data_IF_598508007329
#
_entry.id   IF_598508007329
#
_cell.length_a   1.000
_cell.length_b   1.000
_cell.length_c   1.000
_cell.angle_alpha   90.00
_cell.angle_beta   90.00
_cell.angle_gamma   90.00
#
_symmetry.space_group_name_H-M   'P 1'
#
loop_
_entity.id
_entity.type
_entity.pdbx_description
1 polymer ?
#
# COMPACT_ATOMS: atom_id res chain seq x y z
N UNK A 1 15.30 -5.04 -12.92
CA UNK A 1 13.68 -5.34 -12.26
C UNK A 1 12.50 -4.67 -12.63
N UNK A 2 11.57 -5.35 -12.92
CA UNK A 2 9.68 -5.15 -13.20
C UNK A 2 9.25 -4.67 -11.95
N UNK A 3 8.89 -3.30 -11.67
CA UNK A 3 8.17 -3.22 -10.45
C UNK A 3 6.78 -3.99 -10.25
N UNK A 4 6.47 -4.76 -9.65
CA UNK A 4 5.12 -5.01 -9.49
C UNK A 4 4.14 -4.89 -8.36
N UNK A 5 3.03 -4.70 -9.35
CA UNK A 5 2.47 -3.71 -8.38
C UNK A 5 0.67 -4.09 -8.19
N UNK A 6 0.67 -4.51 -6.83
CA UNK A 6 -0.99 -4.84 -6.50
C UNK A 6 -1.54 -4.26 -7.38
N UNK A 7 -3.08 -5.11 -7.58
CA UNK A 7 -4.05 -4.92 -8.49
C UNK A 7 -4.92 -3.93 -7.56
N UNK A 8 -5.21 -3.69 -6.32
CA UNK A 8 -5.87 -3.16 -5.82
C UNK A 8 -4.61 -2.09 -4.41
N UNK A 9 -4.56 -0.70 -4.71
CA UNK A 9 -3.60 0.03 -3.97
C UNK A 9 -4.47 0.82 -3.01
N UNK A 10 -3.55 1.15 -1.97
CA UNK A 10 -3.64 2.42 -1.16
C UNK A 10 -2.31 3.31 -1.22
N UNK A 11 -2.44 4.42 -1.39
CA UNK A 11 -1.59 5.86 -1.44
C UNK A 11 -1.08 6.32 0.10
N UNK A 12 0.05 6.62 0.05
CA UNK A 12 0.14 7.28 1.19
C UNK A 12 1.31 8.29 1.26
N UNK A 13 1.17 9.54 1.50
CA UNK A 13 1.81 10.35 1.21
C UNK A 13 3.41 10.52 2.16
N UNK A 14 4.68 10.99 1.47
CA UNK A 14 6.28 11.17 2.41
C UNK A 14 5.66 11.58 4.13
N UNK A 15 5.11 12.53 3.96
CA UNK A 15 4.59 13.41 5.57
C UNK A 15 3.55 12.05 6.44
N UNK A 16 3.18 10.99 5.75
CA UNK A 16 2.07 10.23 6.83
C UNK A 16 1.19 10.54 6.97
N UNK A 17 0.94 11.96 6.79
CA UNK A 17 -0.66 12.29 6.99
C UNK A 17 -2.04 12.39 6.31
N UNK A 18 -2.77 11.46 6.63
CA UNK A 18 -3.84 10.62 5.73
C UNK A 18 -3.36 10.16 4.39
N UNK A 19 -4.64 8.77 4.14
CA UNK A 19 -4.23 8.07 2.63
C UNK A 19 -4.87 9.04 1.25
N UNK A 20 -4.17 8.45 0.28
CA UNK A 20 -4.97 9.27 -0.98
C UNK A 20 -6.40 8.91 -0.65
N UNK A 21 -7.44 9.76 -2.05
CA UNK A 21 -8.90 9.62 -1.43
C UNK A 21 -9.68 10.11 -2.44
N UNK A 22 -10.67 9.37 -3.10
CA UNK A 22 -11.77 10.26 -3.67
C UNK A 22 -12.47 11.22 -2.85
N UNK A 23 -12.36 12.34 -3.22
CA UNK A 23 -13.10 13.79 -3.12
C UNK A 23 -14.81 13.37 -3.60
N UNK A 24 -15.81 13.32 -2.38
CA UNK A 24 -17.20 12.40 -2.93
C UNK A 24 -18.04 14.20 -2.57
N UNK A 25 -17.67 15.07 -1.75
CA UNK A 25 -19.11 16.17 -1.40
C UNK A 25 -17.55 17.24 -1.40
N UNK A 26 -17.95 18.27 -1.59
CA UNK A 26 -17.64 19.59 -1.75
C UNK A 26 -18.25 20.37 -3.12
N UNK A 27 -17.73 21.68 -2.76
CA UNK A 27 -18.55 22.87 -4.02
C UNK A 27 -17.72 22.91 -5.17
N UNK A 28 -16.43 22.60 -4.96
CA UNK A 28 -14.88 23.08 -6.10
C UNK A 28 -13.83 21.94 -6.84
N UNK A 29 -14.05 21.27 -5.75
CA UNK A 29 -13.28 19.93 -5.85
C UNK A 29 -13.90 18.31 -6.39
N UNK A 30 -14.99 18.34 -6.35
CA UNK A 30 -15.67 17.05 -6.61
C UNK A 30 -14.91 16.12 -7.13
N UNK A 31 -14.40 15.56 -7.12
CA UNK A 31 -13.79 14.41 -7.66
C UNK A 31 -12.19 14.44 -8.03
N UNK A 32 -12.06 15.08 -6.97
CA UNK A 32 -10.31 15.54 -7.27
C UNK A 32 -9.76 14.31 -5.91
N UNK A 33 -8.39 14.07 -6.53
CA UNK A 33 -7.75 13.01 -5.13
C UNK A 33 -6.93 13.47 -4.43
N UNK A 34 -7.25 13.72 -3.25
CA UNK A 34 -7.34 14.28 -1.86
C UNK A 34 -6.08 13.27 -0.65
N UNK A 35 -5.37 13.56 0.11
CA UNK A 35 -4.71 13.01 1.29
C UNK A 35 -5.67 13.55 2.13
N UNK A 36 -6.59 12.76 3.28
CA UNK A 36 -7.76 12.71 3.82
C UNK A 36 -8.17 11.97 4.50
N UNK A 37 -8.52 10.64 4.35
CA UNK A 37 -8.78 9.38 4.60
C UNK A 37 -7.85 9.05 5.83
N UNK A 38 -8.06 8.75 6.95
CA UNK A 38 -7.51 8.17 8.38
C UNK A 38 -7.06 6.74 8.27
N UNK A 39 -8.10 5.78 7.25
CA UNK A 39 -7.74 4.40 7.73
C UNK A 39 -7.22 3.92 6.55
N UNK A 40 -6.40 3.22 6.05
CA UNK A 40 -6.33 2.85 4.37
C UNK A 40 -7.28 1.60 4.32
N UNK A 41 -8.14 0.99 4.50
CA UNK A 41 -8.72 0.34 4.76
C UNK A 41 -10.17 0.73 4.39
N UNK A 42 -10.62 2.31 4.35
CA UNK A 42 -11.66 3.15 3.20
C UNK A 42 -11.69 2.17 2.52
N UNK A 43 -13.22 2.39 1.96
CA UNK A 43 -13.06 2.01 0.71
C UNK A 43 -13.64 3.07 -0.62
N UNK A 44 -13.31 4.56 0.13
CA UNK A 44 -12.73 5.70 -0.59
C UNK A 44 -11.39 5.60 -0.48
N UNK A 45 -10.20 5.04 -0.29
CA UNK A 45 -8.70 5.28 -0.60
C UNK A 45 -8.22 3.71 -1.57
N UNK A 46 -9.48 3.24 -1.62
CA UNK A 46 -9.15 2.24 -2.22
C UNK A 46 -8.95 2.35 -4.24
N UNK A 47 -8.13 2.39 -4.69
CA UNK A 47 -7.78 2.42 -5.98
C UNK A 47 -7.47 0.90 -7.06
N UNK A 48 -8.22 0.64 -7.91
CA UNK A 48 -7.37 -0.23 -8.87
C UNK A 48 -6.81 0.06 -9.89
N UNK A 49 -5.87 -0.56 -10.05
CA UNK A 49 -4.73 -0.47 -10.78
C UNK A 49 -4.43 -1.32 -11.78
N UNK A 50 -5.25 -1.18 -13.05
CA UNK A 50 -4.94 -1.97 -14.51
C UNK A 50 -3.85 -1.91 -15.37
N UNK A 51 -3.04 -2.87 -15.83
CA UNK A 51 -1.92 -2.52 -16.56
C UNK A 51 -2.55 -2.52 -18.23
N UNK A 52 -1.71 -1.06 -18.52
CA UNK A 52 -2.36 -1.27 -20.30
C UNK A 52 -1.48 -1.66 -21.24
N UNK A 53 -1.99 -2.36 -22.48
CA UNK A 53 -1.79 -2.69 -23.68
C UNK A 53 0.37 -2.24 -23.79
N UNK A 54 0.97 -0.91 -23.34
CA UNK A 54 1.34 -0.07 -23.25
C UNK A 54 2.77 -0.73 -22.57
N UNK A 55 3.83 -1.83 -22.36
CA UNK A 55 4.92 -2.51 -21.45
C UNK A 55 4.77 -1.08 -20.06
N UNK A 56 4.62 -1.23 -18.90
CA UNK A 56 5.04 -0.57 -17.93
C UNK A 56 4.06 0.38 -17.65
N UNK A 57 3.37 0.90 -18.49
CA UNK A 57 2.16 1.77 -18.10
C UNK A 57 1.08 1.15 -17.11
N UNK A 58 -0.03 2.11 -16.66
CA UNK A 58 -0.84 1.69 -16.27
C UNK A 58 -2.03 2.84 -16.14
N UNK A 59 -3.63 2.09 -16.16
CA UNK A 59 -4.40 2.90 -15.75
C UNK A 59 -4.56 2.53 -14.44
N UNK A 60 -5.07 4.51 -13.67
CA UNK A 60 -6.00 3.85 -12.17
C UNK A 60 -7.25 4.27 -12.03
N UNK A 61 -7.96 3.35 -11.48
CA UNK A 61 -9.58 3.91 -11.42
C UNK A 61 -9.77 4.45 -9.66
N UNK A 62 -10.31 4.96 -9.24
CA UNK A 62 -11.62 4.94 -8.53
C UNK A 62 -12.43 3.18 -8.27
N UNK A 63 -12.20 3.00 -6.70
CA UNK A 63 -13.22 1.43 -6.57
C UNK A 63 -14.47 2.23 -6.64
N UNK A 64 -14.71 3.06 -5.94
CA UNK A 64 -16.05 3.89 -5.09
C UNK A 64 -17.17 4.77 -6.42
N UNK A 65 -16.11 5.03 -7.78
CA UNK A 65 -16.87 5.62 -8.72
C UNK A 65 -16.88 4.62 -10.09
N UNK A 66 -15.79 4.18 -10.44
CA UNK A 66 -15.41 3.17 -11.30
C UNK A 66 -15.07 4.15 -12.34
N UNK A 67 -14.55 5.44 -11.82
CA UNK A 67 -13.64 6.55 -13.12
C UNK A 67 -12.38 6.38 -12.98
N UNK A 68 -11.93 6.62 -13.97
CA UNK A 68 -10.36 6.63 -14.08
C UNK A 68 -9.84 8.36 -13.43
N UNK A 69 -8.28 7.97 -13.42
CA UNK A 69 -7.69 9.20 -13.33
C UNK A 69 -7.42 9.82 -14.49
N UNK A 70 -7.56 11.42 -14.96
CA UNK A 70 -6.79 11.94 -15.74
C UNK A 70 -6.79 13.05 -15.05
N UNK A 71 -5.49 14.04 -15.99
CA UNK A 71 -4.91 15.28 -15.44
C UNK A 71 -6.41 16.24 -16.12
N UNK A 72 -6.72 17.16 -15.18
CA UNK A 72 -7.39 18.33 -14.91
C UNK A 72 -6.90 19.61 -14.94
N UNK A 73 -6.91 20.30 -15.66
CA UNK A 73 -6.87 21.93 -16.03
C UNK A 73 -8.22 22.91 -15.31
N UNK A 74 -7.45 23.36 -13.66
CA UNK A 74 -8.33 24.12 -13.95
C UNK A 74 -8.32 25.73 -14.11
N UNK A 75 -10.06 26.34 -14.26
CA UNK A 75 -10.02 27.62 -14.64
C UNK A 75 -10.01 28.65 -13.96
N UNK A 76 -10.71 28.68 -12.52
CA UNK A 76 -10.63 29.40 -11.33
C UNK A 76 -11.33 28.87 -10.36
N UNK A 77 -10.25 28.76 -9.14
CA UNK A 77 -10.90 28.32 -7.89
C UNK A 77 -10.14 29.28 -7.03
N UNK A 78 -11.26 30.34 -6.16
CA UNK A 78 -11.20 31.28 -5.14
C UNK A 78 -9.96 30.96 -4.40
N UNK A 79 -8.63 32.03 -4.73
CA UNK A 79 -7.94 31.76 -3.28
C UNK A 79 -6.53 30.87 -4.43
N UNK A 80 -6.37 30.08 -6.12
CA UNK A 80 -6.33 29.35 -6.31
C UNK A 80 -5.57 30.03 -7.51
N UNK A 81 -4.39 29.83 -8.01
CA UNK A 81 -3.74 30.32 -9.18
C UNK A 81 -4.53 30.09 -10.21
N UNK A 82 -4.88 30.23 -11.18
CA UNK A 82 -5.46 29.27 -12.53
C UNK A 82 -4.73 29.11 -13.15
N UNK A 83 -4.90 28.27 -13.86
CA UNK A 83 -4.43 27.32 -14.99
C UNK A 83 -3.33 25.62 -14.58
N UNK A 84 -3.55 25.65 -13.03
CA UNK A 84 -3.05 24.78 -12.16
C UNK A 84 -3.51 23.32 -12.71
N UNK A 85 -3.01 22.28 -12.63
CA UNK A 85 -3.78 21.25 -12.85
C UNK A 85 -3.53 19.87 -11.83
N UNK A 86 -4.53 19.40 -11.72
CA UNK A 86 -4.99 18.70 -10.88
C UNK A 86 -5.40 17.32 -11.15
N UNK A 87 -5.39 16.13 -10.20
CA UNK A 87 -5.52 14.60 -10.75
C UNK A 87 -6.97 14.68 -10.25
N UNK A 88 -7.88 14.06 -11.06
CA UNK A 88 -9.46 13.95 -10.52
C UNK A 88 -9.53 12.21 -11.45
N UNK A 89 -9.88 11.77 -10.29
CA UNK A 89 -11.18 10.35 -10.72
C UNK A 89 -12.27 10.41 -11.20
N UNK A 90 -12.13 11.01 -12.86
CA UNK A 90 -13.44 11.46 -13.26
C UNK A 90 -13.51 11.42 -14.25
N UNK A 91 -12.26 10.60 -15.61
CA UNK A 91 -12.56 9.33 -16.75
C UNK A 91 -13.36 8.53 -16.70
N UNK A 92 -14.12 8.74 -17.72
CA UNK A 92 -15.18 7.93 -17.72
C UNK A 92 -14.59 6.54 -18.68
N UNK A 93 -13.72 6.55 -19.33
CA UNK A 93 -13.01 5.75 -20.61
C UNK A 93 -11.71 5.89 -20.41
N UNK A 94 -11.18 4.70 -20.23
CA UNK A 94 -9.77 4.66 -20.91
C UNK A 94 -8.88 5.34 -21.68
N UNK A 95 -7.96 6.30 -21.87
CA UNK A 95 -7.11 7.24 -22.98
C UNK A 95 -5.79 6.40 -23.21
N UNK A 96 -5.57 5.93 -23.97
CA UNK A 96 -4.03 5.74 -23.97
C UNK A 96 -3.18 6.35 -24.96
N UNK A 97 -3.84 7.10 -25.83
CA UNK A 97 -3.46 8.06 -27.01
C UNK A 97 -2.47 9.32 -25.78
N UNK A 98 -0.81 9.02 -26.18
CA UNK A 98 -0.42 10.21 -25.00
C UNK A 98 -0.23 11.68 -26.02
N UNK A 99 -0.70 11.93 -26.87
CA UNK A 99 -1.04 13.05 -27.65
C UNK A 99 -2.52 14.09 -27.19
N UNK A 100 -2.84 13.22 -26.53
CA UNK A 100 -4.58 14.07 -25.75
C UNK A 100 -4.37 14.24 -24.41
N UNK A 101 -4.91 15.82 -24.15
CA UNK A 101 -4.98 16.31 -22.87
C UNK A 101 -5.89 15.09 -21.70
N UNK A 102 -6.48 14.15 -22.08
CA UNK A 102 -7.27 13.20 -21.73
C UNK A 102 -7.08 11.89 -21.37
N UNK A 103 -5.52 11.97 -21.77
CA UNK A 103 -4.87 11.04 -21.41
C UNK A 103 -5.18 10.28 -20.07
N UNK A 104 -5.33 8.79 -19.65
CA UNK A 104 -4.91 8.46 -18.45
C UNK A 104 -4.18 7.68 -17.73
N UNK A 105 -3.14 7.40 -19.16
CA UNK A 105 -2.42 6.22 -18.72
C UNK A 105 -0.89 7.36 -17.24
N UNK A 106 -0.58 6.67 -16.45
CA UNK A 106 0.45 6.81 -15.42
C UNK A 106 1.93 5.94 -15.51
N UNK A 107 2.64 6.19 -14.82
CA UNK A 107 3.96 5.35 -14.68
C UNK A 107 4.33 5.40 -13.49
N UNK A 108 4.58 4.33 -12.58
CA UNK A 108 5.06 4.18 -11.63
C UNK A 108 6.31 4.09 -11.66
N UNK A 109 7.31 4.79 -11.28
CA UNK A 109 8.91 5.03 -10.57
C UNK A 109 9.75 4.93 -9.35
N UNK A 110 9.95 3.87 -9.09
CA UNK A 110 10.88 2.91 -8.26
C UNK A 110 11.75 4.17 -8.38
N UNK A 111 12.19 4.70 -6.84
CA UNK A 111 12.98 5.24 -6.02
C UNK A 111 14.32 4.77 -6.02
N UNK A 112 14.50 3.31 -5.32
CA UNK A 112 15.60 2.56 -5.04
C UNK A 112 15.37 1.30 -5.23
N UNK A 113 14.33 0.41 -4.61
CA UNK A 113 14.11 -0.67 -5.13
C UNK A 113 12.22 -1.66 -5.44
N UNK A 114 12.26 -2.31 -6.16
CA UNK A 114 11.11 -3.18 -6.65
C UNK A 114 10.21 -2.68 -5.92
N UNK A 115 10.13 -2.87 -4.61
CA UNK A 115 8.97 -2.73 -3.03
C UNK A 115 9.10 -1.66 -2.76
N UNK A 116 9.60 -0.59 -2.77
CA UNK A 116 10.52 0.65 -2.13
C UNK A 116 9.06 2.02 -2.40
N UNK A 117 9.16 2.81 -1.83
CA UNK A 117 8.69 4.46 -2.83
C UNK A 117 8.71 4.96 -4.12
N UNK A 118 7.84 5.19 -4.28
CA UNK A 118 7.84 5.36 -5.71
C UNK A 118 7.06 6.86 -6.14
N UNK A 119 7.39 7.30 -7.30
CA UNK A 119 7.08 8.57 -7.85
C UNK A 119 5.92 8.08 -8.82
N UNK A 120 4.74 8.89 -9.37
CA UNK A 120 3.84 8.72 -9.98
C UNK A 120 4.07 9.81 -11.18
N UNK A 121 3.83 9.96 -12.58
CA UNK A 121 4.41 10.35 -13.19
C UNK A 121 3.21 10.17 -14.76
N UNK A 122 2.39 11.22 -15.10
CA UNK A 122 1.11 11.65 -15.76
C UNK A 122 1.64 11.35 -17.02
N UNK A 123 1.77 10.48 -17.69
CA UNK A 123 2.35 10.33 -19.13
C UNK A 123 2.71 11.47 -20.35
N UNK A 124 1.15 11.92 -20.48
CA UNK A 124 0.77 12.76 -21.62
C UNK A 124 1.95 14.06 -20.99
N UNK A 125 1.57 14.48 -19.67
CA UNK A 125 2.15 15.49 -19.66
C UNK A 125 3.94 16.01 -19.50
N UNK A 126 4.23 14.45 -18.90
CA UNK A 126 5.67 14.05 -18.31
C UNK A 126 5.71 14.54 -16.63
N UNK A 127 4.64 15.57 -16.03
CA UNK A 127 4.67 15.81 -14.58
C UNK A 127 4.32 14.90 -13.28
N UNK A 128 5.76 15.20 -13.11
CA UNK A 128 4.89 14.69 -11.40
C UNK A 128 3.55 14.70 -10.78
N UNK A 129 3.50 13.52 -10.24
CA UNK A 129 2.17 13.69 -9.41
C UNK A 129 2.90 14.54 -7.93
N UNK A 130 2.25 15.54 -7.25
CA UNK A 130 2.63 15.87 -5.84
C UNK A 130 1.21 16.46 -4.89
N UNK A 131 1.75 16.23 -3.83
CA UNK A 131 0.70 16.30 -2.74
C UNK A 131 0.72 17.97 -3.28
N UNK A 132 -0.03 18.64 -3.24
CA UNK A 132 -0.19 20.21 -2.90
C UNK A 132 -0.23 20.26 -1.14
N UNK A 133 0.72 21.51 -1.13
CA UNK A 133 0.11 21.81 0.42
C UNK A 133 0.28 23.95 0.05
N UNK A 134 -0.95 24.28 0.42
CA UNK A 134 -1.43 25.73 0.45
C UNK A 134 -2.60 26.16 1.37
N UNK A 135 -2.99 27.61 0.85
CA UNK A 135 -3.25 28.05 2.31
C UNK A 135 -5.24 27.90 2.10
N UNK A 136 -5.01 27.38 0.96
CA UNK A 136 -6.28 27.22 0.55
C UNK A 136 -6.97 25.87 0.98
N UNK A 137 -8.03 25.95 1.80
CA UNK A 137 -8.49 24.58 2.87
C UNK A 137 -9.76 23.79 1.85
N UNK A 138 -9.91 24.09 0.34
CA UNK A 138 -10.61 23.56 -0.18
C UNK A 138 -9.34 22.23 -0.76
N UNK A 139 -8.12 22.77 -1.82
CA UNK A 139 -7.58 22.45 -2.60
C UNK A 139 -5.86 21.59 -1.95
N UNK A 140 -6.13 22.10 -0.67
CA UNK A 140 -4.82 21.69 0.00
C UNK A 140 -5.28 20.36 0.38
N UNK A 141 -3.68 19.61 0.68
CA UNK A 141 -3.58 18.11 0.19
C UNK A 141 -4.31 17.61 -0.74
N UNK A 142 -4.65 18.18 -1.52
CA UNK A 142 -5.13 17.47 -3.33
C UNK A 142 -3.87 17.51 -4.32
N UNK A 143 -4.09 16.03 -4.96
CA UNK A 143 -3.00 15.88 -5.71
C UNK A 143 -3.06 16.41 -6.77
N UNK A 144 -1.87 17.31 -7.48
CA UNK A 144 -1.43 18.38 -8.28
C UNK A 144 -0.42 17.92 -9.35
N UNK A 145 -0.20 18.24 -10.60
CA UNK A 145 0.36 17.45 -11.90
C UNK A 145 1.12 19.22 -12.42
N UNK A 146 1.74 19.79 -12.06
CA UNK A 146 2.47 20.96 -12.77
C UNK A 146 3.97 20.81 -12.98
N UNK A 147 4.75 19.89 -12.48
CA UNK A 147 6.09 20.37 -12.33
C UNK A 147 6.69 18.79 -13.17
N UNK A 148 7.53 19.00 -13.79
CA UNK A 148 8.18 17.87 -14.45
C UNK A 148 9.77 17.27 -13.56
N UNK A 149 10.22 18.25 -13.00
CA UNK A 149 11.17 18.03 -11.79
C UNK A 149 10.57 17.26 -10.25
N UNK A 150 11.38 16.72 -9.60
CA UNK A 150 10.90 16.16 -8.64
C UNK A 150 11.06 16.96 -7.73
N UNK A 151 9.91 16.93 -6.84
CA UNK A 151 9.72 17.89 -5.20
C UNK A 151 10.99 17.63 -4.39
N UNK A 152 11.87 18.73 -4.10
CA UNK A 152 12.74 18.83 -3.02
C UNK A 152 12.16 18.68 -2.12
N UNK A 153 11.03 18.44 -1.16
CA UNK A 153 10.02 18.56 0.01
C UNK A 153 9.83 17.08 -0.22
N UNK A 154 10.36 16.12 -0.93
CA UNK A 154 9.77 14.92 -1.05
C UNK A 154 8.17 14.52 -1.24
N UNK A 155 7.32 15.36 -1.78
CA UNK A 155 5.73 15.69 -1.87
C UNK A 155 5.66 14.74 -3.22
N UNK A 156 6.43 14.53 -3.66
CA UNK A 156 6.23 13.69 -5.05
C UNK A 156 6.32 12.04 -4.48
N UNK A 157 6.74 11.72 -3.52
CA UNK A 157 6.98 10.39 -2.92
C UNK A 157 5.94 10.01 -2.36
N UNK A 158 5.70 8.65 -2.76
CA UNK A 158 4.41 7.69 -2.07
C UNK A 158 4.52 6.37 -1.81
N UNK A 159 3.94 5.91 -1.00
CA UNK A 159 4.06 4.54 -0.75
C UNK A 159 3.00 3.88 -1.17
N UNK A 160 3.33 2.66 -1.46
CA UNK A 160 2.03 1.82 -2.25
C UNK A 160 1.73 0.85 -1.19
N UNK A 161 0.42 0.73 -1.04
CA UNK A 161 -0.06 -0.17 0.27
C UNK A 161 -0.85 -1.11 -0.77
N UNK A 162 -0.61 -2.38 -0.87
CA UNK A 162 -1.45 -3.65 -1.50
C UNK A 162 -2.47 -3.66 -0.59
N UNK A 163 -3.85 -2.99 -0.85
CA UNK A 163 -5.08 -2.83 -0.38
C UNK A 163 -5.83 -4.50 -0.05
N UNK A 164 -5.35 -5.68 -0.65
CA UNK A 164 -6.06 -6.82 -0.33
C UNK A 164 -4.97 -7.32 0.91
N UNK A 165 -3.58 -6.89 1.01
CA UNK A 165 -2.80 -6.64 2.15
C UNK A 165 -3.01 -5.84 3.25
N UNK A 166 -3.85 -4.68 3.33
CA UNK A 166 -4.11 -3.71 3.71
C UNK A 166 -4.78 -3.61 5.70
N UNK A 167 -5.77 -5.23 4.92
CA UNK A 167 -6.13 -5.40 6.63
C UNK A 167 -5.01 -6.05 7.44
N UNK A 168 -3.95 -6.32 7.04
CA UNK A 168 -2.68 -6.76 7.99
C UNK A 168 -1.20 -5.81 8.53
N UNK A 169 -1.84 -4.89 7.66
CA UNK A 169 -0.25 -3.95 7.39
C UNK A 169 -0.63 -2.78 8.10
N UNK A 170 -2.22 -2.25 8.23
CA UNK A 170 -2.82 -1.14 9.47
C UNK A 170 -2.46 -1.66 10.63
N UNK A 171 -3.26 -2.85 11.04
CA UNK A 171 -2.68 -3.38 12.18
C UNK A 171 -1.26 -3.46 12.58
N UNK A 172 -0.27 -3.24 11.61
CA UNK A 172 0.92 -3.40 11.77
C UNK A 172 1.88 -1.59 12.05
N UNK A 173 0.70 -0.84 11.70
CA UNK A 173 1.31 0.40 11.71
C UNK A 173 0.44 1.79 12.84
N UNK A 174 -0.34 0.66 13.13
CA UNK A 174 -0.76 0.75 14.85
C UNK A 174 0.62 0.58 15.65
N UNK A 175 1.21 -0.37 15.66
CA UNK A 175 2.77 -0.26 16.56
C UNK A 175 3.71 0.84 15.87
N UNK A 176 3.41 2.12 16.60
CA UNK A 176 4.55 2.77 17.66
C UNK A 176 4.60 2.79 18.88
N UNK A 177 5.25 1.72 18.96
CA UNK A 177 6.34 2.06 20.19
C UNK A 177 7.48 2.66 20.81
N UNK A 178 7.46 3.57 21.52
CA UNK A 178 8.59 4.41 21.64
C UNK A 178 8.44 4.75 23.61
N UNK A 179 10.01 4.16 23.75
CA UNK A 179 10.39 4.71 25.28
C UNK A 179 9.36 4.31 26.18
N UNK A 180 9.94 3.63 27.40
CA UNK A 180 10.26 3.50 28.50
C UNK A 180 9.44 2.70 29.56
N UNK A 181 8.28 2.54 29.21
CA UNK A 181 7.35 1.86 30.22
C UNK A 181 6.37 0.52 28.86
N UNK A 182 7.00 -0.38 29.13
CA UNK A 182 5.91 -1.31 28.34
C UNK A 182 5.14 -2.10 28.53
N UNK A 183 4.02 -1.62 28.44
CA UNK A 183 2.87 -1.53 28.52
C UNK A 183 2.04 -0.94 27.19
N UNK A 184 1.70 -1.82 25.81
CA UNK A 184 1.07 -1.76 24.49
C UNK A 184 -0.33 -1.66 25.01
N UNK A 185 -0.95 -0.85 24.66
CA UNK A 185 -2.40 -0.83 24.93
C UNK A 185 -2.84 -0.41 23.40
N UNK A 186 -3.65 -1.28 22.83
CA UNK A 186 -4.54 -1.34 21.55
C UNK A 186 -5.56 -0.82 21.36
N UNK A 187 -5.87 0.19 20.49
CA UNK A 187 -7.49 0.06 20.22
C UNK A 187 -7.89 0.44 18.95
N UNK A 188 -8.63 0.20 18.43
CA UNK A 188 -8.99 0.33 16.92
C UNK A 188 -10.25 -0.32 16.58
N UNK A 189 -11.17 0.79 16.01
CA UNK A 189 -13.29 0.28 15.76
C UNK A 189 -12.22 -0.43 13.90
N UNK A 190 -13.17 -1.43 13.68
CA UNK A 190 -13.18 -1.36 12.37
C UNK A 190 -14.89 -2.05 12.21
N UNK A 191 -15.24 -1.26 10.68
CA UNK A 191 -16.26 -1.78 10.21
C UNK A 191 -16.25 -2.67 8.99
N UNK A 192 -16.67 -3.79 8.61
CA UNK A 192 -16.41 -4.48 7.39
C UNK A 192 -17.78 -5.63 7.25
N UNK A 193 -18.63 -5.75 6.11
CA UNK A 193 -19.81 -6.12 5.05
C UNK A 193 -19.01 -7.74 5.24
N UNK A 194 -18.27 -8.48 6.20
CA UNK A 194 -17.70 -9.57 6.56
C UNK A 194 -18.84 -11.19 6.52
N UNK A 195 -18.88 -11.99 5.82
CA UNK A 195 -19.74 -13.07 6.13
C UNK A 195 -18.96 -14.04 6.94
N UNK A 196 -19.48 -14.34 7.82
CA UNK A 196 -19.02 -14.93 9.08
C UNK A 196 -18.33 -16.76 9.16
N UNK A 197 -17.88 -16.77 7.83
CA UNK A 197 -17.46 -18.15 7.32
C UNK A 197 -16.10 -17.68 7.29
N UNK A 198 -15.28 -16.83 6.97
CA UNK A 198 -14.16 -17.43 6.41
C UNK A 198 -12.56 -17.28 6.96
N UNK A 199 -11.79 -17.33 7.73
CA UNK A 199 -10.46 -17.63 8.54
C UNK A 199 -9.56 -17.01 7.26
N UNK A 200 -9.40 -15.54 7.66
CA UNK A 200 -8.82 -14.94 6.43
C UNK A 200 -6.85 -15.38 7.10
N UNK A 201 -6.21 -15.83 6.47
CA UNK A 201 -5.18 -15.59 6.41
C UNK A 201 -3.74 -15.16 5.48
N UNK A 202 -3.09 -14.29 6.17
CA UNK A 202 -2.33 -13.04 4.91
C UNK A 202 -0.67 -13.88 5.14
N UNK A 203 0.08 -14.18 4.24
CA UNK A 203 1.35 -14.62 4.40
C UNK A 203 2.21 -13.79 3.47
N UNK A 204 3.09 -12.88 4.03
CA UNK A 204 4.04 -12.60 3.30
C UNK A 204 5.39 -13.23 3.15
N UNK A 205 5.55 -13.29 1.45
CA UNK A 205 6.89 -14.59 1.88
C UNK A 205 8.06 -13.54 1.72
N UNK A 206 8.69 -13.97 2.35
CA UNK A 206 10.28 -12.74 2.35
C UNK A 206 11.47 -13.49 2.11
N UNK A 207 12.11 -13.31 0.68
CA UNK A 207 12.63 -14.10 0.04
C UNK A 207 14.57 -13.22 0.34
N UNK A 208 14.89 -14.25 1.31
CA UNK A 208 16.45 -14.10 1.66
C UNK A 208 17.28 -14.69 0.86
N UNK A 209 18.47 -14.10 0.52
CA UNK A 209 19.20 -14.85 -0.38
C UNK A 209 20.65 -14.81 0.42
N UNK A 210 21.13 -16.23 0.99
CA UNK A 210 22.50 -15.94 1.73
C UNK A 210 23.58 -17.27 0.27
N UNK A 211 24.41 -16.31 0.22
CA UNK A 211 25.72 -17.03 -0.88
C UNK A 211 26.35 -17.87 -0.14
N UNK A 212 26.76 -18.94 -0.12
CA UNK A 212 27.86 -19.82 0.60
C UNK A 212 28.80 -20.46 -0.52
N UNK A 213 29.88 -20.31 -0.20
CA UNK A 213 31.22 -20.90 -1.18
C UNK A 213 31.43 -21.73 -0.47
N UNK A 214 31.31 -23.32 -1.37
CA UNK A 214 31.36 -24.93 -0.88
C UNK A 214 32.75 -24.86 -1.07
N UNK A 215 33.62 -24.98 -0.31
CA UNK A 215 35.52 -25.79 -0.86
C UNK A 215 34.93 -26.64 -1.38
N UNK A 216 35.81 -27.55 -1.82
CA UNK A 216 36.23 -29.15 -2.12
C UNK A 216 36.12 -29.79 -1.01
N UNK A 217 35.85 -31.04 -1.07
CA UNK A 217 35.70 -32.22 -0.05
C UNK A 217 35.21 -31.46 1.54
N UNK A 218 34.46 -30.68 1.05
CA UNK A 218 33.85 -30.07 2.53
C UNK A 218 31.62 -29.95 2.45
N UNK A 219 31.67 -30.59 4.02
CA UNK A 219 30.23 -30.08 3.88
C UNK A 219 29.88 -29.20 4.71
N UNK A 220 29.37 -28.39 4.16
CA UNK A 220 28.51 -26.67 4.64
C UNK A 220 27.25 -26.77 5.10
N UNK A 221 27.35 -26.85 6.49
CA UNK A 221 25.88 -26.65 7.41
C UNK A 221 25.37 -25.06 7.04
N UNK A 222 24.26 -24.75 6.98
CA UNK A 222 23.56 -23.88 6.91
C UNK A 222 22.65 -23.52 8.16
N UNK A 223 22.27 -22.63 9.27
CA UNK A 223 21.64 -22.78 10.18
C UNK A 223 21.02 -21.51 9.58
N UNK A 224 19.56 -21.50 10.07
CA UNK A 224 18.78 -20.30 9.78
C UNK A 224 18.42 -19.82 11.56
N UNK A 225 18.78 -18.91 11.92
CA UNK A 225 18.14 -18.59 13.51
C UNK A 225 17.25 -17.25 12.82
N UNK A 226 16.12 -17.34 13.57
CA UNK A 226 15.13 -16.09 13.27
C UNK A 226 14.29 -15.78 14.90
N UNK A 227 14.34 -14.44 14.95
CA UNK A 227 13.44 -14.22 16.21
C UNK A 227 12.14 -14.03 15.39
N UNK A 228 11.11 -14.91 16.71
CA UNK A 228 9.33 -14.88 16.67
C UNK A 228 8.72 -14.08 17.03
N UNK A 229 8.23 -12.75 16.98
CA UNK A 229 7.56 -11.68 17.25
C UNK A 229 5.86 -12.54 16.82
N UNK A 230 5.33 -12.87 18.29
CA UNK A 230 3.95 -13.19 18.50
C UNK A 230 2.96 -11.92 18.91
N UNK A 231 2.08 -11.02 18.44
CA UNK A 231 1.21 -10.53 19.03
C UNK A 231 -0.30 -11.18 18.96
N UNK A 232 -1.21 -11.14 19.96
CA UNK A 232 -2.63 -11.54 20.27
C UNK A 232 -3.34 -10.52 20.74
N UNK A 233 -4.28 -10.04 19.62
CA UNK A 233 -4.90 -9.04 19.61
C UNK A 233 -6.40 -9.44 20.14
N UNK A 234 -7.11 -9.07 21.48
CA UNK A 234 -8.41 -9.63 21.55
C UNK A 234 -9.40 -8.32 20.93
N UNK A 235 -10.68 -8.84 20.48
CA UNK A 235 -11.25 -7.23 20.08
C UNK A 235 -12.68 -7.76 20.47
N UNK A 236 -13.67 -6.65 20.83
CA UNK A 236 -15.13 -7.16 20.57
C UNK A 236 -15.47 -6.52 19.36
N UNK A 237 -16.61 -7.11 18.53
CA UNK A 237 -17.78 -6.61 17.31
C UNK A 237 -19.18 -6.24 18.16
N UNK A 238 -19.75 -5.89 17.27
CA UNK A 238 -21.39 -5.60 17.54
C UNK A 238 -22.17 -6.84 16.52
N UNK A 239 -22.70 -7.63 17.01
CA UNK A 239 -23.88 -8.22 16.42
C UNK A 239 -24.92 -7.99 16.09
N UNK A 240 -25.11 -8.30 15.39
CA UNK A 240 -26.99 -7.56 14.94
C UNK A 240 -27.68 -8.57 14.63
N UNK A 241 -28.36 -9.35 14.72
CA UNK A 241 -29.54 -10.47 15.03
C UNK A 241 -30.63 -9.72 14.60
N UNK A 242 -31.40 -10.31 13.61
CA UNK A 242 -33.34 -10.19 13.70
C UNK A 242 -34.23 -10.99 14.16
N UNK A 243 -34.23 -10.43 15.13
CA UNK A 243 -35.48 -11.55 15.69
C UNK A 243 -36.62 -12.05 14.67
N UNK A 244 -37.52 -13.33 15.59
CA UNK A 244 -38.50 -13.67 14.29
C UNK A 244 -39.75 -12.75 14.64
N UNK A 245 -39.55 -11.53 15.13
CA UNK A 245 -40.73 -10.52 15.07
C UNK A 245 -40.36 -9.45 13.92
N UNK A 246 -39.30 -9.32 13.22
CA UNK A 246 -38.26 -8.68 12.58
C UNK A 246 -37.78 -7.45 13.76
N UNK A 247 -37.95 -7.27 15.43
CA UNK A 247 -36.85 -6.94 15.69
C UNK A 247 -35.58 -7.17 15.74
N UNK A 248 -34.52 -5.88 15.35
CA UNK A 248 -33.08 -5.89 14.85
C UNK A 248 -32.58 -5.87 16.80
N UNK A 249 -31.81 -6.68 17.61
CA UNK A 249 -30.86 -7.00 18.93
C UNK A 249 -29.51 -6.47 18.07
N UNK A 250 -29.04 -5.68 18.74
CA UNK A 250 -27.39 -5.31 18.68
C UNK A 250 -26.85 -5.89 20.05
N UNK A 251 -26.04 -6.98 19.66
CA UNK A 251 -25.13 -7.28 21.51
C UNK A 251 -23.35 -7.01 21.17
N UNK A 252 -22.90 -6.70 22.02
CA UNK A 252 -21.15 -6.50 22.17
C UNK A 252 -21.06 -7.90 22.42
N UNK A 253 -20.73 -8.54 21.41
CA UNK A 253 -19.89 -9.85 21.57
C UNK A 253 -18.66 -9.87 21.61
N UNK A 254 -17.96 -10.17 22.66
CA UNK A 254 -16.20 -10.54 22.59
C UNK A 254 -15.83 -11.29 21.21
N UNK A 255 -15.25 -10.82 20.83
CA UNK A 255 -14.67 -11.89 19.50
C UNK A 255 -13.57 -12.51 19.67
N UNK A 256 -13.20 -12.76 18.41
CA UNK A 256 -12.04 -13.93 18.15
C UNK A 256 -10.73 -13.14 18.51
N UNK A 257 -9.23 -13.21 18.07
CA UNK A 257 -8.10 -13.25 18.93
C UNK A 257 -8.11 -13.13 17.20
N UNK A 258 -7.27 -11.65 16.73
CA UNK A 258 -5.88 -11.28 15.81
C UNK A 258 -4.73 -11.84 16.12
N UNK A 259 -4.06 -12.84 15.65
CA UNK A 259 -2.89 -13.25 16.20
C UNK A 259 -1.79 -13.16 14.57
N UNK A 260 -0.90 -11.65 15.15
CA UNK A 260 -0.38 -11.00 14.21
C UNK A 260 1.08 -12.32 14.23
N UNK A 261 1.78 -12.71 13.37
CA UNK A 261 3.52 -13.30 13.70
C UNK A 261 4.80 -12.65 13.00
N UNK A 262 5.90 -12.44 12.97
CA UNK A 262 6.54 -12.22 12.02
C UNK A 262 8.19 -12.63 12.69
N UNK A 263 8.97 -12.81 11.58
CA UNK A 263 10.36 -13.08 12.19
C UNK A 263 10.78 -12.16 11.67
N UNK A 264 11.80 -11.41 12.77
CA UNK A 264 12.70 -10.54 12.48
C UNK A 264 14.20 -11.17 12.90
N UNK A 265 15.61 -10.46 13.10
CA UNK A 265 16.69 -10.45 13.29
C UNK A 265 17.30 -11.80 12.58
N UNK A 266 17.17 -12.24 11.35
CA UNK A 266 17.29 -13.03 10.66
C UNK A 266 18.96 -13.12 10.58
N UNK A 267 19.58 -14.38 11.48
CA UNK A 267 21.02 -14.36 10.97
C UNK A 267 21.32 -15.89 10.54
N UNK A 268 22.47 -16.29 9.44
CA UNK A 268 23.05 -17.81 8.99
C UNK A 268 24.03 -17.90 9.81
N UNK A 269 24.07 -19.27 10.75
CA UNK A 269 25.17 -19.53 11.06
C UNK A 269 25.58 -20.78 10.37
N UNK A 270 26.95 -21.09 9.57
CA UNK A 270 27.97 -21.89 9.16
C UNK A 270 28.86 -22.30 9.21
N UNK A 271 28.32 -23.88 9.47
CA UNK A 271 29.72 -24.64 9.68
C UNK A 271 30.13 -25.48 9.04
N UNK A 272 31.19 -25.96 8.99
CA UNK A 272 31.73 -26.54 7.59
C UNK A 272 32.52 -27.87 8.30
N UNK A 273 32.35 -29.08 7.52
CA UNK A 273 32.90 -30.08 8.31
C UNK A 273 33.77 -30.91 6.89
N UNK A 274 35.10 -31.09 7.05
CA UNK A 274 35.30 -31.58 6.22
C UNK A 274 35.00 -33.34 5.95
N UNK A 275 35.29 -33.83 4.72
CA UNK A 275 34.38 -34.86 4.12
C UNK A 275 35.92 -36.06 4.56
N UNK A 276 35.64 -37.16 4.44
CA UNK A 276 36.40 -37.90 4.95
C UNK A 276 36.74 -38.80 3.42
N UNK A 277 37.87 -38.91 3.14
CA UNK A 277 38.49 -39.57 1.55
C UNK A 277 37.68 -40.73 1.49
N UNK A 278 37.35 -40.61 0.29
CA UNK A 278 36.83 -42.02 -0.44
C UNK A 278 37.88 -43.23 0.18
N UNK A 279 37.31 -44.43 1.19
CA UNK A 279 37.52 -45.45 0.73
C UNK A 279 37.96 -45.94 -0.51
N UNK A 280 38.74 -46.73 -0.82
CA UNK A 280 39.13 -47.42 -1.98
C UNK A 280 38.49 -48.77 -1.92
N UNK A 281 38.12 -48.78 -3.18
CA UNK A 281 37.43 -50.14 -3.21
C UNK A 281 38.17 -51.28 -2.71
N UNK A 282 37.76 -52.01 -2.15
CA UNK A 282 39.08 -53.82 -1.63
C UNK A 282 39.15 -54.07 -3.00
N UNK A 283 40.59 -54.57 -3.01
CA UNK A 283 40.94 -55.53 -4.52
C UNK A 283 40.17 -56.52 -4.49
N UNK A 284 39.60 -56.76 -5.89
CA UNK A 284 39.13 -58.13 -6.04
C UNK A 284 39.41 -59.01 -6.16
#
# INVERSE_FOLDING_TARGET
MALTLPKFIVLKPSDNNGYLSYVREGENNLGFLKFFETQAVSPYAKFEVEISDTSGLVHIRSCQNNKYWQRTKTVSIAGVPPGQYWITATAQNKEEDQSKETCTLFKFAPIDHATGPVRIVHVQSGCNLCLWLGSDLILNRCVSANYREFDSNGFDIFSIIDYDIGDSTVACETFVADDGKGNIEMSGEFHSDVKWEETKESKTLVDVVHKIVVPAMTKVTVNLIATKGKCDVPFTFMQSDTLYDGTIVTTAVQGATYTGSNYYSIHFETEETKLEPRKKPDPM
#
